data_IF_899964640516
#
_entry.id   IF_899964640516
#
_cell.length_a   1.000
_cell.length_b   1.000
_cell.length_c   1.000
_cell.angle_alpha   90.00
_cell.angle_beta   90.00
_cell.angle_gamma   90.00
#
_symmetry.space_group_name_H-M   'P 1'
#
loop_
_entity.id
_entity.type
_entity.pdbx_description
1 polymer ?
#
# COMPACT_ATOMS: atom_id res chain seq x y z
N UNK A 1 -34.59 26.74 45.81
CA UNK A 1 -33.92 28.01 45.74
C UNK A 1 -34.44 28.67 44.09
N UNK A 2 -35.39 29.38 43.68
CA UNK A 2 -36.23 29.92 42.38
C UNK A 2 -35.19 30.44 41.71
N UNK A 3 -34.80 29.61 40.17
CA UNK A 3 -34.33 30.57 39.10
C UNK A 3 -34.66 31.45 38.49
N UNK A 4 -36.02 32.35 39.05
CA UNK A 4 -36.66 33.44 38.94
C UNK A 4 -35.74 34.42 39.49
N UNK A 5 -35.34 34.22 40.68
CA UNK A 5 -34.43 35.36 41.33
C UNK A 5 -33.00 35.48 40.91
N UNK A 6 -32.36 34.71 40.06
CA UNK A 6 -31.37 35.15 39.44
C UNK A 6 -31.83 35.87 38.66
N UNK A 7 -32.37 35.99 37.54
CA UNK A 7 -32.82 37.40 36.47
C UNK A 7 -33.16 38.35 37.07
N UNK A 8 -33.85 38.85 37.81
CA UNK A 8 -34.31 40.19 38.67
C UNK A 8 -33.19 40.53 39.28
N UNK A 9 -32.08 39.80 39.29
CA UNK A 9 -30.79 40.25 40.19
C UNK A 9 -29.45 41.35 38.98
N UNK A 10 -29.90 40.62 37.90
CA UNK A 10 -28.84 40.92 37.10
C UNK A 10 -29.72 41.99 35.97
N UNK A 11 -30.63 41.99 35.98
CA UNK A 11 -31.87 43.35 35.29
C UNK A 11 -31.15 44.85 35.80
N UNK A 12 -30.78 44.67 37.66
CA UNK A 12 -31.22 46.10 38.25
C UNK A 12 -29.15 46.11 38.39
N UNK A 13 -28.83 45.61 38.01
CA UNK A 13 -27.00 45.90 37.49
C UNK A 13 -26.51 46.33 36.39
N UNK A 14 -27.30 46.94 35.48
CA UNK A 14 -27.17 47.53 34.34
C UNK A 14 -27.67 48.68 34.07
N UNK A 15 -28.66 49.45 35.23
CA UNK A 15 -29.27 50.90 35.21
C UNK A 15 -28.65 51.63 35.78
N UNK A 16 -27.28 51.78 36.40
CA UNK A 16 -26.70 53.15 37.09
C UNK A 16 -25.44 53.50 36.37
N UNK A 17 -25.16 53.97 36.04
CA UNK A 17 -24.28 55.20 35.44
C UNK A 17 -24.64 55.62 34.18
N UNK A 18 -25.58 56.52 33.82
CA UNK A 18 -25.18 57.59 32.96
C UNK A 18 -25.49 58.62 33.60
N UNK A 19 -24.30 59.74 33.87
CA UNK A 19 -24.71 61.02 34.28
C UNK A 19 -23.01 61.81 34.36
N UNK A 20 -22.59 62.55 33.38
CA UNK A 20 -21.95 63.53 33.30
C UNK A 20 -20.71 63.51 33.05
N UNK A 21 -20.12 64.29 32.31
CA UNK A 21 -19.96 65.64 32.21
C UNK A 21 -18.93 66.37 30.99
N UNK A 22 -19.66 66.92 30.32
CA UNK A 22 -18.55 67.49 29.59
C UNK A 22 -17.09 68.60 30.49
N UNK A 23 -16.09 68.37 30.06
CA UNK A 23 -15.39 69.19 29.48
C UNK A 23 -13.72 69.22 28.92
N UNK A 24 -13.41 69.54 27.97
CA UNK A 24 -12.53 70.02 27.31
C UNK A 24 -10.89 69.47 27.07
N UNK A 25 -11.35 69.32 26.29
CA UNK A 25 -9.43 68.72 25.63
C UNK A 25 -8.38 68.40 26.06
N UNK A 26 -8.63 67.23 25.77
CA UNK A 26 -7.45 66.24 25.27
C UNK A 26 -7.26 65.60 24.53
N UNK A 27 -6.29 64.66 23.64
CA UNK A 27 -5.79 63.74 23.04
C UNK A 27 -6.82 62.14 23.34
N UNK A 28 -7.78 62.10 22.10
CA UNK A 28 -8.36 60.84 21.84
C UNK A 28 -7.32 59.63 22.25
N UNK A 29 -7.11 59.26 23.31
CA UNK A 29 -6.11 57.90 23.62
C UNK A 29 -6.87 57.12 23.90
N UNK A 30 -8.29 56.64 23.25
CA UNK A 30 -8.92 56.11 23.22
C UNK A 30 -8.19 54.40 23.32
N UNK A 31 -7.84 53.26 24.00
CA UNK A 31 -7.20 52.18 23.79
C UNK A 31 -7.48 51.53 22.48
N UNK A 32 -6.56 51.63 21.69
CA UNK A 32 -7.14 50.67 20.47
C UNK A 32 -7.35 49.32 20.71
N UNK A 33 -8.40 49.06 20.86
CA UNK A 33 -8.65 47.26 21.35
C UNK A 33 -8.11 46.39 19.97
N UNK A 34 -7.26 46.00 20.18
CA UNK A 34 -6.58 44.86 19.40
C UNK A 34 -7.97 43.58 19.18
N UNK A 35 -8.43 43.61 17.77
CA UNK A 35 -9.77 42.35 18.13
C UNK A 35 -9.08 41.09 17.47
N UNK A 36 -8.48 40.58 18.56
CA UNK A 36 -7.37 39.38 18.28
C UNK A 36 -8.08 38.26 18.14
N UNK A 37 -9.13 37.46 18.97
CA UNK A 37 -10.54 36.19 19.30
C UNK A 37 -10.51 36.88 17.16
N UNK A 38 -11.10 37.88 17.01
CA UNK A 38 -12.22 38.20 16.01
C UNK A 38 -11.72 37.82 14.89
N UNK A 39 -10.29 38.77 14.43
CA UNK A 39 -9.92 39.17 13.26
C UNK A 39 -8.28 37.80 13.38
N UNK A 40 -7.29 37.60 14.49
CA UNK A 40 -6.11 37.51 14.15
C UNK A 40 -6.49 36.09 14.63
N UNK A 41 -6.98 35.57 16.03
CA UNK A 41 -6.98 34.29 16.30
C UNK A 41 -7.59 33.49 15.50
N UNK A 42 -6.94 32.28 15.53
CA UNK A 42 -7.59 30.82 14.54
C UNK A 42 -6.30 30.39 14.08
N UNK A 43 -7.15 28.72 12.89
CA UNK A 43 -5.86 28.25 12.87
C UNK A 43 -5.67 28.42 11.54
N UNK A 44 -4.18 28.17 11.16
CA UNK A 44 -4.07 28.66 9.83
C UNK A 44 -3.41 27.71 8.79
N UNK A 45 -4.09 27.34 7.42
CA UNK A 45 -2.71 26.17 6.80
C UNK A 45 -2.07 26.96 5.54
N UNK A 46 -0.70 26.72 5.52
CA UNK A 46 -0.43 27.70 4.34
C UNK A 46 1.09 26.30 3.97
N UNK A 47 1.97 27.06 3.65
CA UNK A 47 3.18 26.08 2.77
C UNK A 47 4.44 27.18 3.51
N UNK A 48 5.63 26.10 4.21
CA UNK A 48 7.02 26.90 4.69
C UNK A 48 7.81 26.09 3.83
N UNK A 49 8.74 27.62 3.48
CA UNK A 49 10.20 26.91 3.18
C UNK A 49 10.94 27.07 3.61
N UNK A 50 11.93 26.21 3.94
CA UNK A 50 12.74 26.19 4.42
C UNK A 50 14.39 26.45 4.42
N UNK A 51 15.33 27.41 5.02
CA UNK A 51 16.47 27.69 4.47
C UNK A 51 17.69 27.45 5.32
N UNK A 52 18.86 26.97 4.78
CA UNK A 52 20.19 27.50 6.02
C UNK A 52 20.59 28.69 5.88
N UNK A 53 20.81 29.75 6.87
CA UNK A 53 21.09 30.61 7.00
C UNK A 53 22.23 30.99 5.98
N UNK A 54 22.38 31.47 4.88
CA UNK A 54 23.99 31.61 4.20
C UNK A 54 23.67 31.09 2.81
N UNK A 55 22.63 29.90 2.74
CA UNK A 55 21.91 29.32 1.35
C UNK A 55 21.41 29.69 0.55
N UNK A 56 21.45 30.61 -0.34
CA UNK A 56 20.04 31.03 -1.71
C UNK A 56 19.11 30.10 -1.68
N UNK A 57 19.10 28.98 -1.95
CA UNK A 57 18.03 27.94 -2.16
C UNK A 57 17.36 26.95 -1.25
N UNK A 58 16.20 26.85 -0.83
CA UNK A 58 15.64 26.08 0.53
C UNK A 58 15.71 24.61 0.35
N UNK A 59 16.02 24.66 1.56
CA UNK A 59 16.43 22.61 1.79
C UNK A 59 15.52 22.07 1.89
N UNK A 60 14.02 22.82 2.09
CA UNK A 60 12.91 22.08 1.69
C UNK A 60 11.43 23.30 1.24
N UNK A 61 11.09 22.72 0.18
CA UNK A 61 10.24 23.64 0.02
C UNK A 61 8.65 23.26 0.14
N UNK A 62 7.63 24.14 -0.24
CA UNK A 62 6.52 24.05 0.10
C UNK A 62 5.59 23.20 1.20
N UNK A 63 6.43 22.77 2.03
CA UNK A 63 6.01 22.03 3.08
C UNK A 63 4.86 22.33 3.55
N UNK A 64 3.39 21.55 3.52
CA UNK A 64 2.09 21.84 4.11
C UNK A 64 2.01 22.15 5.49
N UNK A 65 2.10 23.14 6.27
CA UNK A 65 1.98 23.29 7.53
C UNK A 65 0.47 24.13 8.28
N UNK A 66 -0.02 23.38 8.99
CA UNK A 66 -0.58 24.30 9.92
C UNK A 66 -0.44 24.92 11.20
N UNK A 67 -0.28 26.18 11.05
CA UNK A 67 -0.34 26.78 12.16
C UNK A 67 -1.72 27.46 13.44
N UNK A 68 -1.31 27.26 14.62
CA UNK A 68 -2.17 27.74 15.65
C UNK A 68 -2.17 29.10 15.85
N UNK A 69 -2.61 29.89 15.83
CA UNK A 69 -2.20 31.35 16.96
C UNK A 69 -4.02 31.97 17.93
N UNK A 70 -3.38 31.86 19.08
CA UNK A 70 -4.33 31.97 19.69
C UNK A 70 -3.99 33.48 20.93
N UNK A 71 -5.16 33.86 21.34
CA UNK A 71 -4.87 35.07 22.52
C UNK A 71 -4.03 34.16 23.01
N UNK A 72 -2.97 35.27 23.89
CA UNK A 72 -2.18 35.18 24.71
C UNK A 72 -2.52 36.32 26.15
N UNK A 73 -2.84 37.58 25.48
CA UNK A 73 -3.31 38.75 26.04
C UNK A 73 -4.52 39.30 25.33
N UNK A 74 -4.82 40.62 25.39
CA UNK A 74 -5.54 41.29 25.22
C UNK A 74 -4.25 42.30 24.04
N UNK A 75 -3.21 42.10 24.03
CA UNK A 75 -1.89 42.95 23.07
C UNK A 75 -1.50 41.73 22.42
N UNK A 76 -1.14 40.49 22.89
CA UNK A 76 -0.16 39.66 22.09
C UNK A 76 -1.03 38.50 22.25
N UNK A 77 -0.85 37.65 20.91
CA UNK A 77 -1.15 36.12 20.73
C UNK A 77 0.31 35.14 20.95
N UNK A 78 -0.07 33.94 21.31
CA UNK A 78 0.80 32.80 20.89
C UNK A 78 0.52 32.08 19.36
N UNK A 79 1.82 31.88 19.17
CA UNK A 79 1.85 30.76 18.52
C UNK A 79 2.47 29.44 18.23
N UNK A 80 1.80 28.44 17.30
CA UNK A 80 2.20 27.22 17.75
C UNK A 80 2.07 26.18 16.43
N UNK A 81 3.17 25.48 16.15
CA UNK A 81 3.15 24.52 15.49
C UNK A 81 3.36 23.01 16.22
N UNK A 82 2.50 22.22 15.93
CA UNK A 82 1.96 21.05 16.74
C UNK A 82 2.46 19.98 15.94
N UNK A 83 3.38 19.20 16.59
CA UNK A 83 4.20 17.50 16.40
C UNK A 83 4.76 17.59 14.91
N UNK A 84 5.45 19.03 14.84
CA UNK A 84 6.15 19.33 13.63
C UNK A 84 7.20 18.30 12.91
N UNK A 85 6.97 17.46 12.07
CA UNK A 85 7.70 16.64 11.38
C UNK A 85 8.09 16.98 10.11
N UNK A 86 9.27 17.36 9.79
CA UNK A 86 9.56 16.69 7.98
C UNK A 86 11.17 16.40 8.03
N UNK A 87 10.91 15.72 6.34
CA UNK A 87 12.09 14.62 5.92
C UNK A 87 13.05 15.76 5.24
N UNK A 88 14.00 14.91 5.58
CA UNK A 88 15.14 15.62 4.71
C UNK A 88 15.49 14.57 3.85
N UNK A 89 15.91 13.99 2.61
CA UNK A 89 15.61 13.06 2.16
C UNK A 89 14.83 11.92 2.43
N UNK A 90 15.40 10.94 3.03
CA UNK A 90 14.54 9.75 4.01
C UNK A 90 15.20 9.61 4.98
N UNK A 91 16.02 10.80 5.75
CA UNK A 91 15.92 11.19 7.49
C UNK A 91 14.58 12.32 7.71
N UNK A 92 13.81 11.22 8.70
CA UNK A 92 12.83 12.09 9.40
C UNK A 92 13.53 12.73 10.85
N UNK A 93 13.22 14.28 10.43
CA UNK A 93 13.23 15.08 11.97
C UNK A 93 11.86 15.38 12.43
N UNK A 94 11.89 15.28 13.52
CA UNK A 94 10.76 15.12 14.29
C UNK A 94 11.48 16.33 15.39
N UNK A 95 10.91 17.52 14.74
CA UNK A 95 10.74 18.93 16.23
C UNK A 95 10.33 18.64 17.21
N UNK A 96 8.78 18.16 17.38
CA UNK A 96 7.96 17.98 18.22
C UNK A 96 7.11 19.47 17.95
N UNK A 97 6.74 19.75 18.98
CA UNK A 97 5.93 21.10 19.29
C UNK A 97 6.51 22.44 19.35
N UNK A 98 6.79 23.42 18.78
CA UNK A 98 7.28 24.54 18.66
C UNK A 98 6.00 25.80 18.75
N UNK A 99 6.63 26.39 20.01
CA UNK A 99 5.74 27.16 20.43
C UNK A 99 6.29 28.31 20.94
N UNK A 100 5.79 30.09 20.45
CA UNK A 100 6.00 30.99 21.15
C UNK A 100 5.02 31.36 21.80
N UNK A 101 5.16 31.74 22.90
CA UNK A 101 4.17 32.43 24.38
C UNK A 101 3.29 33.36 24.09
N UNK A 102 4.51 34.30 23.87
CA UNK A 102 3.63 36.02 23.83
C UNK A 102 4.59 36.51 22.58
N UNK A 103 3.60 36.87 22.03
CA UNK A 103 3.87 37.84 20.61
C UNK A 103 3.18 39.13 20.26
N UNK A 104 3.66 40.03 20.93
CA UNK A 104 2.96 41.15 21.26
C UNK A 104 2.51 41.99 19.89
N UNK A 105 1.27 42.51 19.64
CA UNK A 105 0.59 42.88 18.34
C UNK A 105 0.47 44.06 18.08
N UNK A 106 0.97 44.73 17.43
CA UNK A 106 0.48 45.74 16.84
C UNK A 106 -0.54 46.67 15.40
N UNK A 107 -0.91 47.31 15.21
CA UNK A 107 -1.96 47.67 14.61
C UNK A 107 -0.92 48.40 13.28
N UNK A 108 -1.02 47.89 12.25
CA UNK A 108 -0.48 48.02 10.80
C UNK A 108 -1.64 48.78 9.51
N UNK A 109 -2.00 49.92 9.60
CA UNK A 109 -3.00 49.71 8.54
C UNK A 109 -4.20 49.11 9.15
N UNK A 110 -4.57 48.02 7.94
CA UNK A 110 -5.57 46.95 8.02
C UNK A 110 -5.19 45.66 8.21
N UNK A 111 -4.07 46.05 8.79
CA UNK A 111 -3.02 44.56 9.36
C UNK A 111 -2.70 44.48 10.57
N UNK A 112 -2.24 43.31 11.16
CA UNK A 112 -1.62 43.44 12.37
C UNK A 112 -0.07 42.94 12.17
N UNK A 113 1.09 43.60 12.68
CA UNK A 113 2.20 42.99 12.70
C UNK A 113 2.23 42.48 14.43
N UNK A 114 3.13 41.28 14.12
CA UNK A 114 3.57 40.78 15.41
C UNK A 114 5.01 40.22 15.31
N UNK A 115 5.68 39.95 16.79
CA UNK A 115 7.10 39.47 17.00
C UNK A 115 7.26 39.32 18.16
N UNK A 116 8.09 37.87 18.13
CA UNK A 116 8.15 37.61 19.80
C UNK A 116 9.54 36.72 19.56
N UNK A 117 10.28 36.66 21.03
CA UNK A 117 11.28 35.44 20.75
C UNK A 117 10.96 34.04 22.21
N UNK A 118 11.35 33.29 21.95
CA UNK A 118 11.48 32.01 23.31
C UNK A 118 12.97 31.40 23.28
N UNK A 119 13.01 30.82 23.81
CA UNK A 119 13.95 30.16 23.89
C UNK A 119 13.55 28.19 24.34
N UNK A 120 14.16 27.08 24.12
CA UNK A 120 13.36 26.48 24.00
C UNK A 120 13.87 25.13 23.74
N UNK A 121 14.22 23.47 24.35
CA UNK A 121 14.67 22.65 23.66
C UNK A 121 13.94 21.87 23.00
N UNK A 122 14.50 21.83 21.90
CA UNK A 122 14.36 20.51 20.81
C UNK A 122 14.56 19.55 20.94
N UNK A 123 14.25 18.45 20.00
CA UNK A 123 15.27 17.22 19.83
C UNK A 123 16.26 17.61 19.35
N UNK A 124 16.26 18.48 18.85
CA UNK A 124 18.41 19.26 17.47
C UNK A 124 19.03 19.78 18.68
N UNK A 125 18.39 19.80 20.36
CA UNK A 125 19.10 21.02 21.36
C UNK A 125 18.49 22.25 21.36
N UNK A 126 19.08 22.85 21.89
CA UNK A 126 18.59 24.32 22.89
C UNK A 126 18.79 25.15 21.35
N UNK A 127 17.44 25.86 20.97
CA UNK A 127 17.02 26.56 20.62
C UNK A 127 16.53 28.17 20.90
N UNK A 128 17.32 28.96 19.95
CA UNK A 128 16.66 30.83 20.14
C UNK A 128 15.74 30.35 19.09
N UNK A 129 14.32 30.71 19.56
CA UNK A 129 13.50 30.91 18.23
C UNK A 129 12.81 32.52 18.07
N UNK A 130 13.19 32.97 17.12
CA UNK A 130 12.84 34.96 16.98
C UNK A 130 11.54 34.36 15.73
N UNK A 131 10.16 35.09 15.85
CA UNK A 131 9.08 35.00 15.12
C UNK A 131 9.14 36.33 14.78
N UNK A 132 8.70 36.70 13.60
CA UNK A 132 8.19 38.51 13.24
C UNK A 132 7.30 37.82 11.86
N UNK A 133 6.02 38.40 11.47
CA UNK A 133 4.99 38.31 10.59
C UNK A 133 3.59 39.75 10.46
N UNK A 134 2.99 39.25 9.81
CA UNK A 134 1.67 40.18 9.63
C UNK A 134 0.32 39.41 9.47
N UNK A 135 -0.66 39.90 10.36
CA UNK A 135 -1.67 38.75 10.01
C UNK A 135 -3.09 39.85 9.24
N UNK A 136 -3.26 39.67 8.25
CA UNK A 136 -4.48 40.65 7.47
C UNK A 136 -5.54 40.01 6.84
N UNK A 137 -6.52 40.44 6.58
CA UNK A 137 -7.63 39.75 5.66
C UNK A 137 -7.84 38.28 5.59
N UNK A 138 -7.44 37.51 6.62
CA UNK A 138 -7.36 36.37 6.94
C UNK A 138 -6.34 35.62 6.26
N UNK A 139 -5.37 36.12 6.04
CA UNK A 139 -3.58 35.96 5.77
C UNK A 139 -2.87 36.26 7.08
N UNK A 140 -1.79 35.08 7.28
CA UNK A 140 -0.80 34.84 7.98
C UNK A 140 0.56 34.77 6.79
N UNK A 141 1.10 35.82 7.38
CA UNK A 141 2.71 35.60 6.59
C UNK A 141 3.73 35.95 7.70
N UNK A 142 4.63 34.85 8.07
CA UNK A 142 5.76 34.86 9.02
C UNK A 142 7.23 34.15 8.86
N UNK A 143 7.79 35.00 8.98
CA UNK A 143 9.19 34.47 9.31
C UNK A 143 9.95 33.63 10.63
N UNK A 144 10.16 32.64 10.57
CA UNK A 144 10.78 32.37 11.76
C UNK A 144 12.64 31.81 11.65
N UNK A 145 13.32 32.67 12.48
CA UNK A 145 14.54 32.14 12.22
C UNK A 145 14.84 31.23 13.83
N UNK A 146 15.58 30.31 13.52
CA UNK A 146 15.60 29.49 14.50
C UNK A 146 17.47 29.39 14.71
N UNK A 147 17.98 29.30 15.90
CA UNK A 147 19.40 28.94 16.02
C UNK A 147 19.54 27.74 17.61
N UNK A 148 20.40 26.84 16.60
CA UNK A 148 20.16 26.06 17.65
C UNK A 148 22.14 26.16 18.44
N UNK A 149 22.02 25.33 19.05
CA UNK A 149 23.11 25.32 19.90
C UNK A 149 24.50 26.67 19.77
N UNK A 150 23.79 27.82 20.44
CA UNK A 150 24.44 28.84 20.85
C UNK A 150 24.38 29.74 19.32
N UNK A 151 23.80 29.39 18.40
CA UNK A 151 24.64 29.63 16.76
C UNK A 151 24.71 29.17 15.89
N UNK A 152 25.40 27.85 15.90
CA UNK A 152 26.17 26.67 15.41
C UNK A 152 25.68 26.57 14.06
N UNK A 153 23.89 26.37 14.39
CA UNK A 153 23.03 26.08 12.94
C UNK A 153 22.02 27.16 12.93
N UNK A 154 22.09 27.54 12.09
CA UNK A 154 20.74 28.96 11.87
C UNK A 154 20.09 28.35 10.34
N UNK A 155 18.61 28.20 11.04
CA UNK A 155 17.51 27.67 10.43
C UNK A 155 16.55 28.98 9.92
N UNK A 156 16.07 29.75 8.87
CA UNK A 156 14.81 30.26 8.71
C UNK A 156 13.97 29.72 7.81
N UNK A 157 12.65 29.83 8.40
CA UNK A 157 11.34 29.44 8.09
C UNK A 157 10.77 30.90 6.98
N UNK A 158 10.03 30.47 6.02
CA UNK A 158 9.01 31.64 5.93
C UNK A 158 7.95 30.89 5.59
N UNK A 159 6.70 31.65 5.71
CA UNK A 159 5.33 30.61 5.84
C UNK A 159 4.31 31.52 5.34
N UNK A 160 3.65 31.36 4.89
CA UNK A 160 2.03 31.96 4.45
C UNK A 160 1.17 31.17 4.27
N UNK A 161 0.11 31.53 4.84
CA UNK A 161 -0.95 30.90 5.26
C UNK A 161 -2.21 31.48 4.87
N UNK A 162 -3.33 30.53 5.17
CA UNK A 162 -4.60 31.11 5.09
C UNK A 162 -5.39 30.83 6.46
N UNK A 163 -6.41 31.69 6.63
CA UNK A 163 -7.66 31.34 8.44
C UNK A 163 -8.09 30.17 7.97
N UNK A 164 -8.75 29.56 8.28
CA UNK A 164 -9.22 28.40 8.31
C UNK A 164 -10.88 28.86 8.78
N UNK A 165 -11.79 28.13 7.55
CA UNK A 165 -13.42 28.26 8.68
C UNK A 165 -14.00 27.25 9.62
N UNK A 166 -13.27 26.41 9.86
CA UNK A 166 -13.27 25.33 11.18
C UNK A 166 -14.24 24.40 10.53
N UNK A 167 -14.71 24.64 9.52
CA UNK A 167 -15.26 23.25 8.68
C UNK A 167 -14.72 22.21 7.92
N UNK A 168 -13.10 22.59 7.62
CA UNK A 168 -12.50 21.81 6.76
C UNK A 168 -12.12 20.08 7.62
N UNK A 169 -12.38 19.19 6.41
CA UNK A 169 -12.07 18.14 7.35
C UNK A 169 -10.53 18.02 7.65
N UNK A 170 -10.42 17.00 8.69
CA UNK A 170 -9.31 16.75 9.17
C UNK A 170 -9.28 15.29 8.83
N UNK A 171 -9.79 14.34 8.04
CA UNK A 171 -9.20 13.07 7.86
C UNK A 171 -8.11 13.42 6.41
N UNK A 172 -6.76 12.73 6.89
CA UNK A 172 -5.56 12.85 6.46
C UNK A 172 -5.24 10.72 6.14
N UNK A 173 -6.19 10.43 4.94
CA UNK A 173 -5.99 8.87 5.27
C UNK A 173 -5.55 8.56 3.67
N UNK A 174 -5.04 7.52 4.07
CA UNK A 174 -4.88 6.28 2.47
C UNK A 174 -5.72 5.71 2.71
N UNK A 175 -6.54 5.60 1.58
CA UNK A 175 -8.23 4.40 1.25
C UNK A 175 -7.48 3.29 0.51
N UNK A 176 -7.02 3.61 -0.80
CA UNK A 176 -6.21 3.19 -0.99
C UNK A 176 -4.86 2.83 -1.89
N UNK A 177 -3.99 2.08 -2.19
CA UNK A 177 -2.56 2.04 -2.16
C UNK A 177 -2.00 0.90 -2.71
N UNK A 178 -2.34 0.64 -4.28
CA UNK A 178 -2.33 -0.22 -5.55
C UNK A 178 -0.79 0.04 -6.29
N UNK A 179 -0.38 -0.62 -6.62
CA UNK A 179 0.50 -1.18 -8.07
C UNK A 179 -0.22 -1.94 -9.17
N UNK A 180 -0.20 -0.63 -10.53
CA UNK A 180 -0.89 -1.31 -12.02
C UNK A 180 0.00 -1.80 -12.05
N UNK A 181 -0.29 -3.27 -12.80
CA UNK A 181 0.83 -4.24 -13.23
C UNK A 181 1.16 -3.71 -14.82
N UNK A 182 -0.12 -3.13 -15.28
CA UNK A 182 0.12 -2.47 -16.63
C UNK A 182 1.41 -1.37 -17.01
N UNK A 183 1.37 -1.21 -15.70
CA UNK A 183 2.91 0.14 -15.81
C UNK A 183 4.06 -0.88 -15.23
N UNK A 184 5.14 -1.27 -16.73
CA UNK A 184 6.25 -2.12 -16.63
C UNK A 184 6.72 -1.78 -15.28
N UNK A 185 7.36 -0.75 -14.93
CA UNK A 185 7.92 -0.35 -13.86
C UNK A 185 7.30 -1.54 -12.25
N UNK A 186 6.19 -1.35 -12.29
CA UNK A 186 5.11 -2.36 -11.56
C UNK A 186 5.42 -3.79 -11.00
N UNK A 187 5.50 -4.19 -12.56
CA UNK A 187 5.57 -5.73 -12.41
C UNK A 187 6.27 -6.74 -11.98
N UNK A 188 7.34 -5.74 -11.24
CA UNK A 188 8.34 -6.76 -10.09
C UNK A 188 7.36 -6.65 -8.64
N UNK A 189 6.81 -6.09 -8.43
CA UNK A 189 5.55 -5.82 -7.26
C UNK A 189 4.95 -7.41 -7.22
N UNK A 190 4.74 -8.01 -6.10
CA UNK A 190 4.33 -9.72 -6.14
C UNK A 190 2.90 -9.57 -6.08
N UNK A 191 3.29 -9.06 -4.52
CA UNK A 191 1.64 -9.36 -3.39
C UNK A 191 1.18 -7.69 -3.70
N UNK A 192 -0.11 -8.02 -3.32
CA UNK A 192 -1.15 -6.29 -3.42
C UNK A 192 -0.70 -5.74 -1.90
N UNK A 193 -0.21 -4.66 -2.05
CA UNK A 193 -0.03 -3.65 -0.77
C UNK A 193 -1.33 -3.86 0.18
N UNK A 194 -0.83 -4.13 1.53
CA UNK A 194 -1.85 -3.82 2.85
C UNK A 194 -1.59 -2.77 3.43
N UNK A 195 -2.62 -1.80 3.45
CA UNK A 195 -2.69 -0.60 4.13
C UNK A 195 -3.25 -0.93 5.59
N UNK A 196 -2.22 -0.57 6.80
CA UNK A 196 -2.81 -0.21 7.97
C UNK A 196 -3.01 0.94 8.44
N UNK A 197 -4.28 1.43 8.65
CA UNK A 197 -4.63 2.76 8.88
C UNK A 197 -3.98 3.18 10.43
N UNK A 198 -3.90 2.32 11.31
CA UNK A 198 -3.72 2.86 12.72
C UNK A 198 -2.51 2.88 12.94
N UNK A 199 -1.18 2.39 12.31
CA UNK A 199 -0.16 2.38 12.11
C UNK A 199 0.68 3.07 11.30
N UNK A 200 -0.53 3.37 10.16
CA UNK A 200 0.45 4.42 9.34
C UNK A 200 1.30 3.55 8.45
N UNK A 201 1.12 2.40 8.32
CA UNK A 201 2.11 1.73 8.07
C UNK A 201 1.71 0.68 6.28
N UNK A 202 2.27 0.64 4.86
CA UNK A 202 1.66 0.17 4.24
C UNK A 202 2.86 -1.11 3.53
N UNK A 203 2.55 -2.30 3.60
CA UNK A 203 3.46 -3.14 3.72
C UNK A 203 3.04 -4.09 1.84
N UNK A 204 3.60 -4.55 1.56
CA UNK A 204 4.02 -5.21 0.04
C UNK A 204 5.34 -6.27 -0.49
N UNK A 205 5.30 -7.17 -0.80
CA UNK A 205 6.29 -8.18 -1.70
C UNK A 205 6.81 -7.83 -3.02
N UNK A 206 8.01 -8.06 -3.06
CA UNK A 206 8.63 -7.79 -4.61
C UNK A 206 9.06 -9.45 -5.07
N UNK A 207 9.40 -9.54 -6.31
CA UNK A 207 10.19 -10.48 -6.87
C UNK A 207 11.57 -10.86 -6.27
N UNK A 208 11.81 -11.71 -5.96
CA UNK A 208 13.58 -12.13 -5.35
C UNK A 208 14.59 -11.54 -6.27
N UNK A 209 14.55 -11.27 -7.68
CA UNK A 209 15.40 -11.02 -8.75
C UNK A 209 15.47 -9.55 -9.19
N UNK A 210 14.25 -8.72 -8.38
CA UNK A 210 14.16 -7.21 -8.47
C UNK A 210 15.59 -6.75 -7.95
N UNK A 211 15.80 -5.72 -9.09
CA UNK A 211 17.13 -5.20 -8.58
C UNK A 211 16.64 -3.80 -7.89
N UNK A 212 18.04 -3.04 -7.19
CA UNK A 212 17.78 -2.22 -6.96
C UNK A 212 17.59 -0.60 -8.06
N UNK A 213 17.70 -0.96 -9.27
CA UNK A 213 17.81 0.43 -9.84
C UNK A 213 15.90 -0.10 -10.25
N UNK A 214 15.61 -0.99 -10.03
CA UNK A 214 13.86 -1.27 -10.94
C UNK A 214 13.41 -0.59 -9.48
N UNK A 215 13.72 -1.08 -8.33
CA UNK A 215 12.96 -0.28 -7.00
C UNK A 215 13.18 0.86 -6.71
N UNK A 216 13.85 1.42 -7.60
CA UNK A 216 13.74 3.67 -7.72
C UNK A 216 12.46 3.78 -8.58
N UNK A 217 12.09 2.78 -9.24
CA UNK A 217 10.94 3.39 -10.33
C UNK A 217 9.50 2.79 -10.25
N UNK A 218 9.42 2.85 -9.26
CA UNK A 218 8.34 1.92 -8.92
C UNK A 218 6.75 2.91 -9.01
N UNK A 219 5.31 2.75 -9.42
CA UNK A 219 4.75 4.04 -10.36
C UNK A 219 3.67 3.74 -8.86
N UNK A 220 3.23 4.08 -7.71
CA UNK A 220 1.77 3.69 -7.14
C UNK A 220 0.75 4.64 -7.19
N UNK A 221 -0.13 3.94 -6.87
CA UNK A 221 -1.99 4.43 -7.22
C UNK A 221 -2.37 4.70 -6.36
N UNK A 222 -2.23 5.77 -5.53
CA UNK A 222 -2.89 6.24 -4.09
C UNK A 222 -4.23 6.96 -4.25
N UNK A 223 -5.08 6.57 -3.39
CA UNK A 223 -6.35 7.18 -3.48
C UNK A 223 -6.17 7.55 -1.68
N UNK A 224 -6.74 8.89 -1.40
CA UNK A 224 -6.74 9.74 -0.36
C UNK A 224 -8.04 9.94 -0.03
N UNK A 225 -8.52 10.38 1.71
CA UNK A 225 -9.96 10.86 2.00
C UNK A 225 -9.52 12.61 0.79
N UNK A 226 -11.44 12.32 0.80
CA UNK A 226 -11.78 13.92 -0.13
C UNK A 226 -11.28 14.78 0.68
N UNK A 227 -10.66 15.73 -0.58
CA UNK A 227 -10.07 16.70 -0.30
C UNK A 227 -8.39 16.70 0.20
N UNK A 228 -8.17 15.82 0.75
CA UNK A 228 -6.94 15.36 1.03
C UNK A 228 -5.91 15.61 -0.23
N UNK A 229 -4.55 15.50 0.40
CA UNK A 229 -3.61 15.47 -1.08
C UNK A 229 -2.38 14.72 -0.19
N UNK A 230 -1.65 14.06 -1.15
CA UNK A 230 -0.53 13.06 -0.50
C UNK A 230 0.98 13.57 -0.82
N UNK A 231 1.86 13.20 -0.61
CA UNK A 231 3.05 13.57 -1.24
C UNK A 231 3.86 12.08 -0.56
N UNK A 232 4.88 11.46 -1.86
CA UNK A 232 4.81 11.86 -3.32
C UNK A 232 3.29 11.63 -3.83
N UNK A 233 2.87 12.22 -4.74
CA UNK A 233 1.94 11.91 -5.54
C UNK A 233 1.12 10.83 -6.13
N UNK A 234 0.41 10.45 -6.05
CA UNK A 234 -0.46 9.25 -7.10
C UNK A 234 -0.17 9.02 -8.36
N UNK A 235 0.35 8.41 -8.89
CA UNK A 235 0.93 8.28 -10.19
C UNK A 235 2.43 8.29 -10.12
N UNK A 236 3.08 9.01 -9.46
CA UNK A 236 4.41 9.75 -9.09
C UNK A 236 5.39 8.57 -9.09
N UNK A 237 6.48 8.32 -9.40
CA UNK A 237 7.95 7.62 -9.59
C UNK A 237 8.92 7.74 -8.32
N UNK A 238 8.60 6.47 -7.37
CA UNK A 238 8.89 6.15 -5.90
C UNK A 238 10.12 5.34 -5.62
N UNK A 239 11.23 6.30 -5.11
CA UNK A 239 12.45 5.07 -4.69
C UNK A 239 12.21 4.36 -3.57
N UNK A 240 12.51 2.77 -3.87
CA UNK A 240 12.02 1.73 -2.90
C UNK A 240 13.50 1.20 -2.61
N UNK A 241 14.64 1.58 -3.40
CA UNK A 241 15.92 1.41 -3.38
C UNK A 241 16.14 0.42 -1.60
N UNK A 242 16.12 1.62 -1.08
CA UNK A 242 15.92 1.86 0.67
C UNK A 242 15.20 0.36 1.27
N UNK A 243 14.52 -0.53 0.08
CA UNK A 243 13.60 -1.28 0.73
C UNK A 243 12.15 -0.50 1.90
N UNK A 244 11.98 1.25 1.76
CA UNK A 244 11.05 1.72 1.98
C UNK A 244 10.37 3.29 1.44
N UNK A 245 9.53 3.71 1.61
CA UNK A 245 9.41 5.25 0.94
C UNK A 245 7.97 5.35 2.17
N UNK A 246 8.62 6.93 2.43
CA UNK A 246 7.48 8.22 2.62
C UNK A 246 6.56 8.62 2.49
N UNK A 247 5.20 8.63 2.88
CA UNK A 247 4.15 9.32 2.05
C UNK A 247 3.60 10.54 3.19
N UNK A 248 3.56 11.35 2.75
CA UNK A 248 2.63 12.36 3.44
C UNK A 248 0.94 12.95 3.05
N UNK A 249 0.48 12.27 3.89
CA UNK A 249 -0.95 12.53 3.54
C UNK A 249 -1.75 14.24 4.42
N UNK A 250 -2.05 15.17 3.59
CA UNK A 250 -2.38 16.40 4.42
C UNK A 250 -3.79 16.78 3.90
N UNK A 251 -4.19 16.67 5.03
CA UNK A 251 -6.02 16.95 5.12
C UNK A 251 -6.39 18.22 4.92
N UNK A 252 -7.46 18.60 4.40
CA UNK A 252 -7.96 19.76 4.18
C UNK A 252 -8.13 20.47 5.56
N UNK A 253 -7.83 20.76 6.32
CA UNK A 253 -7.71 21.45 6.98
C UNK A 253 -6.14 21.93 7.91
N UNK A 254 -5.25 21.14 7.02
CA UNK A 254 -3.59 21.11 7.04
C UNK A 254 -2.74 20.19 8.03
N UNK A 255 -4.05 18.98 8.82
CA UNK A 255 -2.83 18.30 10.01
C UNK A 255 -2.92 17.42 8.81
N UNK A 256 -2.06 16.36 9.31
CA UNK A 256 -1.39 15.62 8.38
C UNK A 256 -0.97 14.36 8.91
N UNK A 257 -1.25 13.09 8.53
CA UNK A 257 -0.49 11.50 8.70
C UNK A 257 0.52 10.91 8.05
N UNK A 258 1.61 10.52 8.46
CA UNK A 258 2.79 10.29 7.59
C UNK A 258 2.39 8.61 7.73
N UNK A 259 2.57 8.17 6.49
CA UNK A 259 2.49 6.78 6.26
C UNK A 259 3.96 6.08 5.82
N UNK A 260 4.28 4.71 6.01
CA UNK A 260 5.44 4.39 5.89
C UNK A 260 5.33 3.25 5.00
N UNK A 261 5.33 2.82 3.77
CA UNK A 261 5.66 2.27 2.59
C UNK A 261 6.66 1.26 2.75
N UNK A 262 6.43 -0.29 3.15
CA UNK A 262 7.97 -1.12 3.02
C UNK A 262 7.74 -2.33 2.24
N UNK A 263 8.42 -2.68 1.93
CA UNK A 263 9.26 -3.92 1.25
C UNK A 263 9.30 -5.00 2.38
N UNK A 264 7.95 -5.95 2.45
CA UNK A 264 8.21 -7.30 3.87
C UNK A 264 8.87 -8.61 3.49
N UNK A 265 8.89 -8.60 2.36
CA UNK A 265 10.04 -9.67 1.60
C UNK A 265 9.89 -9.89 0.03
N UNK A 266 10.55 -10.89 -0.47
CA UNK A 266 11.02 -10.98 -1.24
C UNK A 266 10.52 -12.63 -2.18
N UNK A 267 9.54 -12.30 -2.97
CA UNK A 267 8.93 -13.63 -3.42
C UNK A 267 9.53 -14.39 -4.26
N UNK A 268 9.91 -15.46 -4.63
CA UNK A 268 9.61 -16.33 -6.01
C UNK A 268 8.85 -16.93 -6.20
N UNK A 269 8.96 -17.19 -7.47
CA UNK A 269 7.41 -17.45 -8.32
C UNK A 269 8.49 -18.42 -9.54
N UNK A 270 7.88 -19.70 -9.31
CA UNK A 270 8.08 -21.04 -10.54
C UNK A 270 7.09 -21.02 -11.44
N UNK A 271 7.65 -20.30 -12.83
CA UNK A 271 6.35 -20.63 -13.97
C UNK A 271 6.47 -21.85 -14.50
N UNK A 272 5.56 -22.45 -15.33
CA UNK A 272 5.45 -23.41 -16.09
C UNK A 272 4.45 -22.33 -17.34
N UNK A 273 4.97 -22.61 -18.56
CA UNK A 273 3.95 -22.23 -19.45
C UNK A 273 3.41 -22.74 -20.53
N UNK A 274 3.76 -24.13 -20.40
CA UNK A 274 3.80 -25.31 -21.45
C UNK A 274 4.30 -24.92 -22.92
N UNK A 275 5.14 -23.99 -23.17
CA UNK A 275 5.87 -23.04 -23.87
C UNK A 275 6.17 -24.16 -25.00
N UNK A 276 7.52 -24.82 -24.19
CA UNK A 276 8.11 -25.70 -24.65
C UNK A 276 7.36 -27.09 -24.20
N UNK A 277 8.01 -28.39 -25.38
CA UNK A 277 7.76 -29.40 -25.54
C UNK A 277 8.63 -30.11 -25.84
N UNK A 278 9.58 -31.57 -25.36
CA UNK A 278 10.26 -32.60 -25.53
C UNK A 278 9.64 -33.88 -25.97
N UNK A 279 10.32 -33.97 -27.15
CA UNK A 279 10.08 -35.79 -27.79
C UNK A 279 10.86 -36.44 -26.47
N UNK A 280 10.03 -37.51 -26.33
CA UNK A 280 10.16 -38.79 -25.21
C UNK A 280 10.15 -39.71 -26.07
N UNK A 281 11.08 -40.62 -26.17
CA UNK A 281 11.11 -42.06 -26.69
C UNK A 281 11.12 -43.36 -25.41
N UNK A 282 10.59 -43.99 -25.22
CA UNK A 282 10.19 -45.08 -24.01
C UNK A 282 9.78 -46.39 -25.01
N UNK A 283 10.42 -46.84 -23.80
CA UNK A 283 10.43 -48.92 -24.31
C UNK A 283 9.86 -49.22 -23.79
N UNK A 284 8.38 -50.13 -24.44
CA UNK A 284 7.83 -50.73 -23.02
C UNK A 284 8.40 -52.31 -22.75
N UNK A 285 7.96 -52.83 -21.76
CA UNK A 285 8.46 -54.28 -21.02
C UNK A 285 7.48 -55.13 -22.31
N UNK A 286 6.94 -55.09 -22.79
CA UNK A 286 6.07 -55.75 -24.23
C UNK A 286 5.56 -55.00 -24.99
N UNK A 287 6.26 -54.91 -26.49
CA UNK A 287 6.10 -53.94 -27.60
C UNK A 287 7.43 -53.28 -28.02
N UNK A 288 6.83 -52.43 -29.52
CA UNK A 288 8.25 -51.36 -29.60
C UNK A 288 7.82 -50.32 -28.59
N UNK A 289 9.81 -49.71 -29.11
CA UNK A 289 9.23 -48.47 -28.67
C UNK A 289 8.64 -47.10 -29.18
N UNK A 290 8.35 -46.22 -28.44
CA UNK A 290 7.42 -45.16 -29.17
C UNK A 290 7.90 -43.86 -28.48
N UNK A 291 7.77 -42.76 -29.67
CA UNK A 291 8.02 -41.45 -29.23
C UNK A 291 6.66 -40.43 -28.95
N UNK A 292 6.63 -39.76 -27.79
CA UNK A 292 5.46 -39.09 -27.78
C UNK A 292 6.15 -37.36 -27.25
N UNK A 293 5.37 -36.31 -27.14
CA UNK A 293 5.77 -35.28 -25.95
C UNK A 293 5.69 -35.40 -25.15
N UNK A 294 6.33 -34.48 -24.03
CA UNK A 294 5.68 -33.69 -22.59
C UNK A 294 6.31 -32.09 -22.96
N UNK A 295 5.86 -31.54 -21.82
CA UNK A 295 6.10 -30.22 -21.55
C UNK A 295 7.20 -30.52 -21.21
N UNK A 296 8.03 -29.50 -21.38
CA UNK A 296 9.98 -29.51 -20.63
C UNK A 296 9.81 -29.25 -18.69
N UNK A 297 10.80 -30.58 -18.58
CA UNK A 297 10.57 -30.45 -17.11
C UNK A 297 9.51 -31.14 -16.18
N UNK A 298 8.04 -31.52 -17.10
CA UNK A 298 7.23 -32.74 -16.64
C UNK A 298 7.51 -34.04 -17.37
N UNK A 299 6.54 -34.83 -16.31
CA UNK A 299 6.46 -36.38 -17.02
C UNK A 299 4.91 -36.70 -17.03
N UNK A 300 4.63 -37.31 -17.81
CA UNK A 300 3.18 -37.50 -18.57
C UNK A 300 2.79 -38.55 -18.00
N UNK A 301 1.54 -39.59 -18.08
CA UNK A 301 0.55 -40.43 -17.83
C UNK A 301 0.91 -41.52 -19.30
N UNK A 302 1.54 -40.62 -20.69
CA UNK A 302 2.29 -41.15 -21.74
C UNK A 302 2.78 -42.30 -21.90
N UNK A 303 3.57 -42.36 -20.86
CA UNK A 303 4.74 -43.25 -20.27
C UNK A 303 3.88 -45.04 -20.43
N UNK A 304 2.77 -44.41 -19.65
CA UNK A 304 1.72 -45.88 -19.25
C UNK A 304 1.31 -46.04 -20.65
N UNK A 305 0.44 -45.16 -21.85
CA UNK A 305 0.29 -45.32 -22.20
C UNK A 305 1.07 -46.25 -23.17
N UNK A 306 2.25 -46.00 -23.80
CA UNK A 306 3.14 -46.77 -23.90
C UNK A 306 3.52 -48.19 -22.86
N UNK A 307 3.66 -48.48 -22.23
CA UNK A 307 3.53 -49.67 -21.60
C UNK A 307 2.45 -50.93 -21.81
N UNK A 308 0.97 -50.09 -22.54
CA UNK A 308 0.03 -50.93 -23.36
C UNK A 308 0.40 -51.57 -24.49
N UNK A 309 1.46 -51.22 -24.85
CA UNK A 309 2.67 -51.92 -26.02
C UNK A 309 1.08 -52.36 -27.12
N UNK A 310 1.63 -53.79 -27.49
CA UNK A 310 0.75 -54.30 -28.68
C UNK A 310 -1.04 -54.28 -27.84
N UNK A 311 -1.20 -54.64 -26.12
CA UNK A 311 -2.82 -54.32 -26.18
C UNK A 311 -3.20 -52.89 -26.42
N UNK A 312 -3.33 -52.04 -26.72
CA UNK A 312 -3.67 -51.04 -27.23
C UNK A 312 -4.76 -51.39 -28.42
N UNK A 313 -4.88 -51.75 -29.23
CA UNK A 313 -5.80 -51.91 -30.05
C UNK A 313 -6.78 -52.31 -29.49
N UNK A 314 -6.54 -53.97 -28.58
CA UNK A 314 -7.68 -54.49 -28.18
C UNK A 314 -8.32 -53.68 -26.63
N UNK A 315 -7.68 -52.45 -26.28
CA UNK A 315 -8.54 -51.90 -25.50
C UNK A 315 -9.26 -50.50 -25.96
N UNK A 316 -8.68 -50.66 -27.41
CA UNK A 316 -9.57 -49.36 -28.12
C UNK A 316 -8.73 -47.79 -27.73
N UNK A 317 -7.34 -47.81 -27.33
CA UNK A 317 -7.29 -47.13 -26.88
C UNK A 317 -6.43 -46.30 -28.37
N UNK A 318 -6.61 -44.97 -28.65
CA UNK A 318 -5.80 -44.58 -29.48
C UNK A 318 -5.14 -43.16 -29.09
N UNK A 319 -4.26 -42.80 -29.41
CA UNK A 319 -3.73 -41.34 -29.43
C UNK A 319 -3.29 -41.48 -27.72
N UNK A 320 -2.10 -40.30 -27.53
CA UNK A 320 -1.74 -39.88 -25.87
C UNK A 320 -3.00 -39.24 -25.17
N UNK A 321 -2.91 -39.31 -23.99
CA UNK A 321 -3.77 -38.71 -22.76
C UNK A 321 -3.09 -37.42 -22.41
N UNK A 322 -1.92 -36.85 -22.91
CA UNK A 322 -1.47 -35.92 -22.46
C UNK A 322 -1.10 -35.22 -23.67
N UNK A 323 -1.34 -34.46 -24.56
CA UNK A 323 -1.14 -33.08 -25.50
C UNK A 323 -0.77 -32.20 -25.53
N UNK A 324 0.06 -31.73 -26.47
CA UNK A 324 0.10 -30.20 -26.81
C UNK A 324 -1.02 -29.55 -27.35
N UNK A 325 -1.81 -28.16 -27.09
CA UNK A 325 -3.04 -27.35 -27.47
C UNK A 325 -2.43 -26.28 -27.66
N UNK A 326 -2.21 -25.85 -28.58
CA UNK A 326 -2.04 -24.57 -29.66
C UNK A 326 -2.92 -23.72 -28.98
N UNK A 327 -3.95 -23.37 -28.36
CA UNK A 327 -4.78 -22.65 -28.04
C UNK A 327 -4.68 -22.68 -26.21
N UNK A 328 -4.01 -21.97 -25.67
CA UNK A 328 -3.62 -21.77 -24.26
C UNK A 328 -4.72 -20.37 -23.88
N UNK A 329 -4.30 -19.83 -22.70
CA UNK A 329 -4.53 -18.60 -21.95
C UNK A 329 -3.60 -17.73 -22.22
N UNK A 330 -2.77 -17.53 -22.85
CA UNK A 330 -1.30 -17.18 -22.98
C UNK A 330 -0.64 -17.88 -24.04
N UNK A 331 -0.74 -18.60 -25.43
CA UNK A 331 0.20 -19.46 -26.25
C UNK A 331 -0.24 -20.78 -25.77
N UNK A 332 0.70 -22.16 -25.46
CA UNK A 332 0.10 -23.22 -25.33
C UNK A 332 -0.02 -23.94 -24.02
N UNK A 333 -0.98 -24.59 -24.04
CA UNK A 333 -1.52 -25.39 -22.98
C UNK A 333 -1.21 -26.85 -23.00
N UNK A 334 -1.43 -27.59 -21.99
CA UNK A 334 -1.23 -29.26 -22.19
C UNK A 334 -2.57 -29.74 -21.87
N UNK A 335 -3.19 -30.34 -22.99
CA UNK A 335 -4.40 -30.90 -22.77
C UNK A 335 -4.29 -32.53 -21.68
N UNK A 336 -5.04 -32.82 -20.97
CA UNK A 336 -5.59 -34.06 -20.07
C UNK A 336 -6.70 -34.57 -20.89
N UNK A 337 -6.32 -36.23 -21.11
CA UNK A 337 -7.86 -36.51 -21.67
C UNK A 337 -7.99 -37.77 -20.45
N UNK A 338 -9.23 -38.06 -20.29
CA UNK A 338 -9.58 -39.25 -19.60
C UNK A 338 -10.10 -39.82 -20.74
N UNK A 339 -9.71 -41.71 -20.82
CA UNK A 339 -10.12 -42.35 -21.39
C UNK A 339 -10.71 -43.59 -20.69
N UNK A 340 -11.67 -44.74 -21.46
CA UNK A 340 -11.98 -46.01 -20.81
C UNK A 340 -11.38 -46.86 -22.03
N UNK A 341 -10.18 -47.58 -20.79
CA UNK A 341 -9.84 -49.07 -21.61
C UNK A 341 -10.35 -50.06 -20.79
N UNK A 342 -11.79 -50.22 -21.00
CA UNK A 342 -12.38 -51.63 -20.61
C UNK A 342 -12.13 -51.88 -19.84
N UNK A 343 -11.13 -51.80 -18.68
CA UNK A 343 -10.97 -52.38 -17.41
C UNK A 343 -9.73 -53.75 -17.88
N UNK A 344 -8.96 -53.18 -19.27
CA UNK A 344 -7.63 -53.98 -19.93
C UNK A 344 -7.40 -55.64 -19.68
N UNK A 345 -6.79 -56.07 -19.88
CA UNK A 345 -5.75 -57.56 -19.69
C UNK A 345 -5.85 -57.98 -18.90
N UNK A 346 -7.33 -58.64 -18.39
CA UNK A 346 -7.03 -59.46 -17.02
C UNK A 346 -7.21 -58.53 -15.53
N UNK A 347 -7.57 -56.97 -15.89
CA UNK A 347 -7.57 -56.15 -14.49
C UNK A 347 -6.13 -55.51 -14.19
N UNK A 348 -5.49 -55.89 -15.16
CA UNK A 348 -4.03 -54.91 -14.83
C UNK A 348 -3.97 -53.42 -15.25
N UNK A 349 -4.95 -53.01 -16.48
CA UNK A 349 -5.10 -51.51 -16.40
C UNK A 349 -6.56 -50.95 -15.76
N UNK A 350 -6.55 -49.82 -15.47
CA UNK A 350 -7.88 -49.16 -14.83
C UNK A 350 -8.94 -49.26 -15.91
N UNK A 351 -10.37 -49.42 -15.62
CA UNK A 351 -11.24 -49.17 -16.41
C UNK A 351 -11.49 -47.82 -17.62
N UNK A 352 -10.71 -46.80 -16.19
CA UNK A 352 -10.91 -45.18 -16.17
C UNK A 352 -9.20 -44.82 -16.33
N UNK A 353 -8.39 -44.75 -17.07
CA UNK A 353 -7.14 -44.39 -17.49
C UNK A 353 -7.06 -42.39 -17.56
N UNK A 354 -6.72 -42.00 -16.85
CA UNK A 354 -6.83 -40.21 -16.39
C UNK A 354 -5.28 -39.59 -17.20
N UNK A 355 -5.88 -38.75 -18.27
CA UNK A 355 -4.14 -38.05 -18.14
C UNK A 355 -3.82 -37.01 -17.16
N UNK A 356 -2.22 -37.68 -17.02
CA UNK A 356 -2.05 -36.86 -15.37
C UNK A 356 -0.50 -36.16 -15.71
N UNK A 357 -0.26 -35.04 -15.23
CA UNK A 357 0.82 -34.04 -15.57
C UNK A 357 1.41 -33.78 -14.41
N UNK A 358 2.95 -34.23 -14.11
CA UNK A 358 3.09 -34.58 -12.68
C UNK A 358 4.91 -33.92 -13.03
N UNK A 359 5.25 -33.40 -11.86
CA UNK A 359 7.08 -32.68 -11.85
C UNK A 359 7.59 -34.40 -11.31
N UNK A 360 8.43 -34.98 -11.83
CA UNK A 360 8.64 -36.18 -11.12
C UNK A 360 9.35 -36.80 -11.91
N UNK A 361 8.91 -37.91 -12.40
CA UNK A 361 10.17 -39.34 -12.97
C UNK A 361 9.53 -40.13 -13.13
N UNK A 362 8.95 -41.28 -14.30
CA UNK A 362 8.42 -42.27 -14.36
C UNK A 362 9.57 -43.67 -14.15
N UNK A 363 9.42 -45.13 -13.82
CA UNK A 363 10.43 -46.00 -13.96
C UNK A 363 9.46 -47.12 -13.75
N UNK A 364 9.16 -47.86 -14.80
CA UNK A 364 8.16 -48.98 -15.48
C UNK A 364 8.41 -50.07 -14.04
N UNK A 365 7.39 -50.28 -13.24
CA UNK A 365 7.23 -51.29 -12.02
C UNK A 365 6.09 -52.43 -12.48
N UNK A 366 6.12 -53.80 -13.46
CA UNK A 366 5.48 -54.52 -13.64
C UNK A 366 4.58 -54.94 -12.40
N UNK A 367 5.27 -55.01 -11.29
CA UNK A 367 4.72 -55.52 -9.99
C UNK A 367 3.18 -54.90 -9.29
N UNK A 368 4.18 -53.37 -9.57
CA UNK A 368 2.68 -52.88 -9.13
C UNK A 368 2.85 -51.15 -9.35
N UNK A 369 1.84 -50.97 -10.65
CA UNK A 369 1.82 -50.21 -11.71
C UNK A 369 1.68 -48.71 -10.79
N UNK A 370 1.43 -48.75 -9.94
CA UNK A 370 1.70 -47.41 -8.88
C UNK A 370 3.00 -46.83 -8.60
N UNK A 371 3.64 -47.79 -8.28
CA UNK A 371 5.13 -47.67 -7.66
C UNK A 371 5.70 -46.75 -8.94
N UNK A 372 5.52 -47.30 -10.44
CA UNK A 372 5.93 -46.62 -11.76
C UNK A 372 6.15 -45.11 -11.87
N UNK A 373 5.61 -44.43 -10.99
CA UNK A 373 5.99 -42.53 -11.46
C UNK A 373 6.54 -42.37 -9.44
N UNK A 374 6.96 -41.59 -9.75
CA UNK A 374 7.73 -41.06 -8.61
C UNK A 374 7.33 -39.35 -8.67
N UNK A 375 6.46 -38.61 -7.84
CA UNK A 375 6.13 -37.49 -7.66
C UNK A 375 6.90 -36.64 -7.03
N UNK A 376 6.98 -35.25 -7.73
CA UNK A 376 7.86 -34.28 -7.09
C UNK A 376 9.31 -34.07 -7.16
N UNK A 377 9.56 -33.11 -7.53
CA UNK A 377 11.03 -32.46 -7.36
C UNK A 377 11.16 -32.24 -6.01
N UNK A 378 12.81 -32.00 -5.91
CA UNK A 378 13.32 -32.09 -4.60
C UNK A 378 13.37 -30.39 -4.75
N UNK A 379 12.67 -29.39 -3.90
CA UNK A 379 12.46 -27.73 -4.01
C UNK A 379 13.87 -27.44 -2.97
N UNK A 380 13.68 -26.77 -3.80
CA UNK A 380 15.15 -25.70 -2.71
C UNK A 380 14.56 -25.13 -1.34
N UNK A 381 15.12 -25.44 -0.33
CA UNK A 381 14.69 -24.76 0.88
C UNK A 381 15.16 -22.93 0.80
N UNK A 382 16.32 -22.98 0.29
CA UNK A 382 16.56 -21.48 -0.04
C UNK A 382 15.79 -20.74 -0.37
N UNK A 383 14.66 -21.11 -1.64
CA UNK A 383 13.80 -20.05 -2.11
C UNK A 383 12.59 -20.25 -1.12
N UNK A 384 12.49 -20.49 -0.21
CA UNK A 384 11.11 -20.49 0.90
C UNK A 384 10.14 -21.22 0.67
N UNK A 385 9.12 -20.93 1.30
CA UNK A 385 8.34 -22.71 0.98
C UNK A 385 6.87 -21.69 0.33
N UNK A 386 6.59 -22.29 -0.77
CA UNK A 386 5.22 -22.45 -2.06
C UNK A 386 4.13 -22.32 -0.51
N UNK A 387 3.54 -20.56 -0.93
CA UNK A 387 2.23 -20.10 -0.17
C UNK A 387 1.10 -20.04 -1.22
N UNK A 388 1.17 -20.50 -2.33
CA UNK A 388 -0.05 -20.57 -3.34
C UNK A 388 0.42 -21.33 -4.79
N UNK A 389 -0.65 -21.70 -5.09
CA UNK A 389 -0.41 -22.04 -6.66
C UNK A 389 -1.31 -21.30 -7.86
N UNK A 390 -1.21 -20.83 -8.62
CA UNK A 390 -2.08 -19.88 -8.94
C UNK A 390 -2.04 -20.50 -10.66
N UNK A 391 -3.21 -20.60 -11.53
CA UNK A 391 -3.17 -21.31 -13.17
C UNK A 391 -4.32 -20.80 -13.76
N UNK A 392 -4.29 -21.28 -14.85
CA UNK A 392 -5.26 -21.33 -15.79
C UNK A 392 -5.60 -22.48 -15.74
N UNK A 393 -7.13 -23.00 -16.31
CA UNK A 393 -7.66 -24.36 -16.58
C UNK A 393 -9.26 -24.04 -17.37
N UNK A 394 -9.21 -25.13 -18.22
CA UNK A 394 -10.88 -25.03 -19.22
C UNK A 394 -10.93 -26.10 -18.74
N UNK A 395 -12.26 -26.75 -18.29
CA UNK A 395 -12.61 -28.29 -18.05
C UNK A 395 -13.58 -28.53 -19.44
N UNK A 396 -13.91 -29.83 -19.84
CA UNK A 396 -14.95 -30.00 -20.70
C UNK A 396 -15.06 -31.61 -19.74
N UNK A 397 -16.32 -31.69 -18.75
CA UNK A 397 -16.95 -32.54 -18.78
C UNK A 397 -17.39 -34.24 -19.75
N UNK A 398 -16.69 -35.39 -19.42
CA UNK A 398 -17.07 -36.25 -20.45
C UNK A 398 -18.66 -36.44 -20.31
N UNK A 399 -19.20 -37.47 -20.94
CA UNK A 399 -20.38 -37.90 -21.11
C UNK A 399 -21.13 -38.75 -20.34
N UNK A 400 -19.88 -39.69 -19.51
CA UNK A 400 -20.24 -40.98 -18.75
C UNK A 400 -19.85 -40.71 -17.58
N UNK A 401 -20.36 -40.52 -16.42
CA UNK A 401 -19.95 -40.63 -15.35
C UNK A 401 -19.36 -41.73 -14.80
N UNK A 402 -18.46 -41.92 -14.18
CA UNK A 402 -18.13 -43.49 -13.29
C UNK A 402 -17.98 -43.15 -11.81
N UNK A 403 -18.56 -43.83 -10.84
CA UNK A 403 -18.32 -43.91 -9.48
C UNK A 403 -17.34 -45.61 -9.11
N UNK A 404 -16.62 -45.22 -8.22
CA UNK A 404 -16.05 -46.41 -7.91
C UNK A 404 -16.02 -46.52 -5.71
N UNK A 405 -16.24 -47.64 -5.70
CA UNK A 405 -16.78 -47.80 -4.19
C UNK A 405 -15.07 -47.53 -3.42
N UNK A 406 -15.37 -46.99 -2.32
CA UNK A 406 -13.65 -46.55 -1.57
C UNK A 406 -13.23 -47.56 -0.82
N UNK A 407 -13.58 -49.36 -1.05
CA UNK A 407 -12.58 -49.89 -0.13
C UNK A 407 -12.26 -51.02 -1.24
N UNK A 408 -12.55 -50.87 -2.38
CA UNK A 408 -11.78 -51.77 -3.81
C UNK A 408 -10.32 -51.59 -3.37
N UNK A 409 -9.61 -52.70 -2.51
CA UNK A 409 -8.38 -52.44 -2.55
C UNK A 409 -7.49 -52.74 -3.71
N UNK A 410 -8.29 -53.90 -5.00
CA UNK A 410 -7.54 -54.12 -5.97
C UNK A 410 -8.32 -54.38 -7.10
N UNK A 411 -9.85 -54.17 -7.00
CA UNK A 411 -10.62 -54.76 -8.46
C UNK A 411 -11.76 -53.24 -8.38
N UNK A 412 -11.46 -52.30 -8.73
CA UNK A 412 -12.74 -51.44 -8.61
C UNK A 412 -14.06 -51.64 -9.90
N UNK A 413 -14.83 -52.35 -9.11
CA UNK A 413 -16.25 -52.17 -9.44
C UNK A 413 -16.73 -51.01 -10.09
N UNK A 414 -16.51 -50.48 -11.19
CA UNK A 414 -16.59 -49.30 -11.61
C UNK A 414 -18.69 -49.72 -11.84
N UNK A 415 -19.51 -49.24 -11.24
CA UNK A 415 -20.77 -48.88 -11.39
C UNK A 415 -20.98 -47.51 -12.33
N UNK A 416 -22.14 -47.75 -13.49
CA UNK A 416 -21.82 -46.71 -14.65
C UNK A 416 -22.83 -46.59 -13.91
N UNK A 417 -22.96 -44.99 -13.39
CA UNK A 417 -24.22 -44.48 -12.87
C UNK A 417 -24.24 -43.42 -13.83
N UNK A 418 -25.93 -43.16 -14.51
CA UNK A 418 -25.48 -42.28 -15.43
C UNK A 418 -26.48 -40.71 -14.35
N UNK A 419 -25.32 -40.17 -13.86
CA UNK A 419 -25.34 -38.61 -12.85
C UNK A 419 -25.51 -37.70 -13.76
N UNK A 420 -27.03 -37.00 -13.55
CA UNK A 420 -27.12 -36.03 -14.08
C UNK A 420 -25.81 -34.47 -12.85
N UNK A 421 -24.95 -34.00 -13.48
CA UNK A 421 -24.18 -33.20 -12.86
C UNK A 421 -25.11 -31.88 -12.64
N UNK A 422 -25.45 -31.51 -11.26
CA UNK A 422 -25.90 -30.16 -11.14
C UNK A 422 -24.54 -29.12 -10.88
N UNK A 423 -24.95 -28.53 -12.21
CA UNK A 423 -23.80 -26.93 -12.05
C UNK A 423 -24.40 -26.39 -10.38
N UNK A 424 -22.81 -26.26 -9.94
CA UNK A 424 -22.07 -25.67 -8.50
C UNK A 424 -21.90 -24.48 -9.31
#
# INVERSE_FOLDING_TARGET
MNKRLFYYLFAVLCTVTLFTSCSDDDGDDTPTVIPIEQEIAGDYKGTMDVYYVGVPDPIASGLSQKVYVTKASDTAVKLELRDFVFFLGSEELNLGTIAVENCPVTVEGTSYKFSGNQKMTLLVGDCDVAVSGTIGSGNLAMIVDVKVGGGTLQVKVDYKGTKLAGTESTEAKILSFTFDKSVEANTVVFSEPIVNEEDGTIVFEVLKDVTTDDLKKLVPTIEVSAKATVTPASGATVDFSSNKAIFTVVAEDGSSKIYTASISGRAFVVSYDFEEWDPVTHKPMLGNEETFTTPTGWCTSNYGIVEMGMFKPMLGVSGWLVTEESEGHNGKSALLRTINSKGGVGGLIPTITTGSLFLGTWSTNAGNTLNSTKFGNQFNNSLGRPVAVKGWYKYESGKDFYTCESDATDKATIDVSKGEYADQ
#
